data_IF_016850948004
#
_entry.id   IF_016850948004
#
_cell.length_a   1.000
_cell.length_b   1.000
_cell.length_c   1.000
_cell.angle_alpha   90.00
_cell.angle_beta   90.00
_cell.angle_gamma   90.00
#
_symmetry.space_group_name_H-M   'P 1'
#
loop_
_entity.id
_entity.type
_entity.pdbx_description
1 polymer ?
#
# COMPACT_ATOMS: atom_id res chain seq x y z
N UNK A 1 -59.15 -6.04 21.75
CA UNK A 1 -58.43 -6.67 20.29
C UNK A 1 -57.07 -5.97 20.57
N UNK A 2 -56.10 -7.50 20.54
CA UNK A 2 -54.98 -7.29 20.81
C UNK A 2 -54.32 -6.72 19.31
N UNK A 3 -53.01 -5.17 19.33
CA UNK A 3 -52.80 -4.84 18.11
C UNK A 3 -51.72 -6.10 17.90
N UNK A 4 -51.92 -5.93 16.33
CA UNK A 4 -50.77 -6.90 15.20
C UNK A 4 -49.81 -6.48 15.56
N UNK A 5 -48.65 -7.58 15.69
CA UNK A 5 -47.16 -6.84 16.01
C UNK A 5 -46.57 -6.63 14.38
N UNK A 6 -45.94 -5.46 14.82
CA UNK A 6 -45.75 -4.90 13.48
C UNK A 6 -44.95 -5.81 12.54
N UNK A 7 -45.46 -5.63 11.22
CA UNK A 7 -43.78 -6.50 10.27
C UNK A 7 -42.63 -6.43 10.06
N UNK A 8 -41.93 -7.22 10.26
CA UNK A 8 -40.60 -7.54 10.43
C UNK A 8 -40.00 -7.05 9.50
N UNK A 9 -38.84 -5.86 10.10
CA UNK A 9 -38.46 -5.11 8.92
C UNK A 9 -37.59 -5.71 8.17
N UNK A 10 -37.41 -5.33 6.94
CA UNK A 10 -36.41 -5.90 5.70
C UNK A 10 -35.20 -6.23 6.32
N UNK A 11 -34.42 -7.24 6.15
CA UNK A 11 -33.40 -7.31 6.11
C UNK A 11 -32.26 -6.34 5.19
N UNK A 12 -30.97 -5.77 5.65
CA UNK A 12 -30.57 -4.67 5.13
C UNK A 12 -29.99 -6.08 3.73
N UNK A 13 -29.77 -5.46 2.64
CA UNK A 13 -29.08 -5.33 1.41
C UNK A 13 -27.91 -5.00 1.50
N UNK A 14 -26.55 -6.22 1.33
CA UNK A 14 -25.57 -5.18 1.12
C UNK A 14 -25.23 -4.71 -0.11
N UNK A 15 -25.16 -3.54 -0.26
CA UNK A 15 -25.16 -2.70 -1.79
C UNK A 15 -23.89 -2.63 -2.41
N UNK A 16 -22.76 -2.37 -1.61
CA UNK A 16 -21.09 -1.81 -1.98
C UNK A 16 -20.39 -2.08 -0.99
N UNK A 17 -18.91 -2.31 -1.51
CA UNK A 17 -18.26 -1.97 -0.75
C UNK A 17 -17.40 -0.20 -1.06
N UNK A 18 -17.26 0.33 -0.24
CA UNK A 18 -16.67 1.74 -0.36
C UNK A 18 -15.47 1.90 0.57
N UNK A 19 -14.09 2.59 0.02
CA UNK A 19 -13.47 2.84 0.84
C UNK A 19 -13.12 3.69 1.61
N UNK A 20 -12.58 3.68 2.66
CA UNK A 20 -12.35 4.60 3.65
C UNK A 20 -11.60 5.61 3.39
N UNK A 21 -12.07 6.91 4.06
CA UNK A 21 -11.60 8.34 3.75
C UNK A 21 -10.17 8.49 3.42
N UNK A 22 -9.26 8.80 2.74
CA UNK A 22 -8.02 9.00 3.10
C UNK A 22 -6.93 7.38 2.41
N UNK A 23 -7.97 6.58 2.38
CA UNK A 23 -7.14 5.12 2.21
C UNK A 23 -6.86 5.54 0.74
N UNK A 24 -5.56 4.66 0.48
CA UNK A 24 -5.27 4.97 -0.82
C UNK A 24 -5.56 3.55 -1.80
N UNK A 25 -5.71 2.18 -1.10
CA UNK A 25 -5.95 1.26 -1.32
C UNK A 25 -7.07 0.40 -0.82
N UNK A 26 -7.50 -0.81 -0.87
CA UNK A 26 -8.48 -2.14 -0.68
C UNK A 26 -7.65 -2.49 0.83
N UNK A 27 -6.86 -2.81 0.55
CA UNK A 27 -5.73 -3.34 1.74
C UNK A 27 -4.44 -2.45 1.73
N UNK A 28 -4.01 -2.44 3.33
CA UNK A 28 -2.60 -1.78 3.77
C UNK A 28 -2.24 -2.77 4.76
N UNK A 29 -0.66 -3.35 4.52
CA UNK A 29 -0.16 -4.12 4.81
C UNK A 29 1.17 -3.04 5.81
N UNK A 30 1.30 -3.28 7.56
CA UNK A 30 1.86 -2.29 8.52
C UNK A 30 2.87 -3.24 9.17
N UNK A 31 3.36 -2.30 10.24
CA UNK A 31 4.07 -3.22 10.78
C UNK A 31 2.54 -3.72 12.52
N UNK A 32 1.42 -2.87 12.19
CA UNK A 32 0.26 -3.50 13.39
C UNK A 32 -0.58 -4.28 12.33
N UNK A 33 -0.34 -4.93 11.55
CA UNK A 33 -0.96 -5.79 10.57
C UNK A 33 -1.50 -5.58 8.85
N UNK A 34 -2.33 -6.57 8.79
CA UNK A 34 -2.94 -6.36 7.39
C UNK A 34 -4.14 -6.26 8.00
N UNK A 35 -5.03 -4.95 6.94
CA UNK A 35 -6.00 -4.20 7.28
C UNK A 35 -6.75 -3.94 5.91
N UNK A 36 -7.58 -4.49 6.07
CA UNK A 36 -8.80 -3.80 4.87
C UNK A 36 -9.95 -2.76 5.15
N UNK A 37 -9.76 -1.46 4.18
CA UNK A 37 -9.84 -0.04 4.23
C UNK A 37 -11.19 -0.19 3.85
N UNK A 38 -11.97 -0.93 3.46
CA UNK A 38 -13.16 -0.64 3.20
C UNK A 38 -14.54 -0.47 4.23
N UNK A 39 -15.36 -0.14 3.63
CA UNK A 39 -16.67 -0.23 4.64
C UNK A 39 -17.90 -0.94 3.83
N UNK A 40 -19.07 -1.54 4.54
CA UNK A 40 -19.98 -1.99 3.93
C UNK A 40 -21.12 -1.19 3.92
N UNK A 41 -21.45 -0.78 2.70
CA UNK A 41 -22.67 0.51 2.64
C UNK A 41 -23.97 -0.55 2.09
N UNK A 42 -24.81 -0.40 3.31
CA UNK A 42 -25.91 -0.80 3.64
C UNK A 42 -26.76 -0.52 3.78
N UNK A 43 -28.33 -0.56 2.70
CA UNK A 43 -29.25 0.47 3.02
C UNK A 43 -30.51 -0.10 3.86
N UNK A 44 -30.74 0.39 5.07
CA UNK A 44 -32.31 0.23 5.79
C UNK A 44 -33.30 0.23 5.26
N UNK A 45 -34.19 -0.09 5.33
CA UNK A 45 -35.73 0.45 5.46
C UNK A 45 -36.15 0.42 6.24
N UNK A 46 -36.87 0.76 6.96
CA UNK A 46 -37.75 1.96 7.85
C UNK A 46 -39.32 1.14 7.76
N UNK A 47 -40.01 1.43 9.10
CA UNK A 47 -41.48 1.01 8.77
C UNK A 47 -42.29 2.03 7.84
N UNK A 48 -41.88 3.31 8.17
CA UNK A 48 -42.44 4.32 7.18
C UNK A 48 -42.02 3.99 5.72
N UNK A 49 -41.40 3.46 5.33
CA UNK A 49 -40.96 3.21 3.90
C UNK A 49 -39.76 4.08 3.57
N UNK A 50 -39.25 4.85 4.51
CA UNK A 50 -38.07 5.53 3.92
C UNK A 50 -36.39 4.75 4.05
N UNK A 51 -35.83 4.96 3.49
CA UNK A 51 -34.50 4.15 3.38
C UNK A 51 -33.09 5.00 3.53
N UNK A 52 -32.13 4.48 4.45
CA UNK A 52 -31.07 5.12 4.58
C UNK A 52 -29.88 4.08 4.09
N UNK A 53 -28.80 5.26 3.86
CA UNK A 53 -27.80 4.71 3.29
C UNK A 53 -26.76 4.69 5.10
N UNK A 54 -25.91 3.12 5.16
CA UNK A 54 -24.96 3.49 6.57
C UNK A 54 -23.76 2.47 6.33
N UNK A 55 -22.65 2.98 6.94
CA UNK A 55 -21.18 2.40 6.13
C UNK A 55 -21.20 1.62 7.59
N UNK A 56 -21.15 0.66 7.69
CA UNK A 56 -20.73 -0.74 8.78
C UNK A 56 -19.17 -1.25 8.33
N UNK A 57 -18.40 -0.82 9.57
CA UNK A 57 -16.91 -1.20 10.07
C UNK A 57 -17.23 -3.03 9.91
N UNK A 58 -17.31 -3.77 9.10
CA UNK A 58 -17.71 -4.99 9.11
C UNK A 58 -15.76 -5.72 9.00
N UNK A 59 -14.95 -4.59 8.34
CA UNK A 59 -13.69 -5.24 8.52
C UNK A 59 -12.94 -4.17 9.51
N UNK A 60 -13.24 -4.50 11.22
CA UNK A 60 -12.73 -4.00 11.83
C UNK A 60 -11.52 -5.18 12.27
N UNK A 61 -10.28 -4.61 12.33
CA UNK A 61 -8.81 -5.55 12.21
C UNK A 61 -8.86 -6.16 13.82
N UNK A 62 -9.66 -5.92 14.63
CA UNK A 62 -9.70 -6.61 15.94
C UNK A 62 -10.20 -8.30 15.94
N UNK A 63 -11.70 -8.41 14.77
CA UNK A 63 -12.73 -9.41 14.52
C UNK A 63 -12.58 -9.72 13.20
N UNK A 64 -11.83 -9.43 12.31
CA UNK A 64 -11.24 -9.60 10.79
C UNK A 64 -9.74 -9.79 10.35
N UNK A 65 -9.79 -11.02 10.02
CA UNK A 65 -8.18 -11.58 9.62
C UNK A 65 -8.51 -11.63 8.28
N UNK A 66 -8.04 -10.91 7.16
CA UNK A 66 -7.38 -10.59 6.21
C UNK A 66 -7.22 -12.28 5.66
N UNK A 67 -5.97 -12.89 6.10
CA UNK A 67 -5.87 -14.18 5.10
C UNK A 67 -6.80 -14.86 5.60
N UNK A 68 -6.91 -15.45 6.69
CA UNK A 68 -8.13 -16.30 7.19
C UNK A 68 -9.34 -15.88 6.04
N UNK A 69 -10.01 -14.72 6.11
CA UNK A 69 -10.90 -14.76 5.56
C UNK A 69 -10.55 -14.82 3.81
N UNK A 70 -9.48 -15.03 3.01
CA UNK A 70 -8.69 -15.65 1.88
C UNK A 70 -8.86 -16.61 1.30
N UNK A 71 -8.08 -17.77 2.97
CA UNK A 71 -8.04 -19.08 2.93
C UNK A 71 -9.30 -19.37 2.96
N UNK A 72 -10.43 -19.04 3.22
CA UNK A 72 -11.50 -19.39 3.05
C UNK A 72 -12.64 -19.83 1.62
N UNK A 73 -11.83 -18.17 0.95
CA UNK A 73 -12.59 -18.67 -0.34
C UNK A 73 -12.26 -19.58 -1.10
N UNK A 74 -13.13 -19.91 -1.85
CA UNK A 74 -12.97 -21.02 -3.59
C UNK A 74 -11.79 -20.46 -4.21
N UNK A 75 -10.69 -20.99 -4.52
CA UNK A 75 -9.61 -20.82 -5.09
C UNK A 75 -10.02 -20.19 -6.34
N UNK A 76 -10.57 -19.91 -7.13
CA UNK A 76 -11.30 -18.88 -7.87
C UNK A 76 -11.88 -17.78 -8.05
N UNK A 77 -12.88 -17.89 -6.76
CA UNK A 77 -13.46 -16.38 -6.55
C UNK A 77 -11.76 -15.88 -5.45
N UNK A 78 -10.85 -16.44 -4.90
CA UNK A 78 -9.78 -16.14 -4.26
C UNK A 78 -9.13 -15.38 -5.61
N UNK A 79 -8.43 -16.34 -6.26
CA UNK A 79 -8.10 -15.39 -7.29
C UNK A 79 -8.34 -14.12 -8.29
N UNK A 80 -9.67 -14.04 -8.72
CA UNK A 80 -10.57 -13.05 -9.36
C UNK A 80 -10.78 -11.94 -7.98
N UNK A 81 -10.71 -11.93 -7.00
CA UNK A 81 -10.50 -11.21 -5.87
C UNK A 81 -9.39 -10.60 -5.78
N UNK A 82 -8.47 -11.16 -5.58
CA UNK A 82 -6.78 -10.88 -4.96
C UNK A 82 -6.18 -9.65 -6.43
N UNK A 83 -6.79 -10.31 -7.95
CA UNK A 83 -6.14 -9.79 -9.13
C UNK A 83 -6.83 -8.28 -8.91
N UNK A 84 -8.22 -7.88 -8.43
CA UNK A 84 -8.52 -6.90 -8.83
C UNK A 84 -8.70 -6.10 -7.45
N UNK A 85 -7.99 -6.50 -6.60
CA UNK A 85 -7.91 -5.23 -5.64
C UNK A 85 -6.00 -4.27 -5.75
N UNK A 86 -6.09 -3.57 -5.04
CA UNK A 86 -4.93 -2.38 -4.94
C UNK A 86 -4.15 -2.90 -3.21
N UNK A 87 -2.89 -3.40 -3.21
CA UNK A 87 -2.56 -3.83 -1.75
C UNK A 87 -1.31 -2.84 -1.83
N UNK A 88 -1.36 -2.24 -0.56
CA UNK A 88 -0.17 -1.07 -0.17
C UNK A 88 0.19 -1.58 1.14
N UNK A 89 1.81 -1.72 1.12
CA UNK A 89 2.85 -1.96 2.04
C UNK A 89 3.03 -0.33 2.16
N UNK A 90 2.91 -0.22 3.52
CA UNK A 90 2.88 1.09 4.40
C UNK A 90 4.86 0.65 5.17
N UNK A 91 5.45 1.73 4.64
CA UNK A 91 6.86 1.75 5.11
C UNK A 91 7.32 2.73 5.84
N UNK A 92 6.65 2.65 7.27
CA UNK A 92 6.95 3.89 8.12
C UNK A 92 8.42 4.01 8.95
N UNK A 93 8.36 5.47 9.56
CA UNK A 93 10.19 5.62 10.20
C UNK A 93 10.42 4.60 11.30
N UNK A 94 9.62 3.85 12.04
CA UNK A 94 9.72 2.16 12.65
C UNK A 94 10.53 1.59 12.16
N UNK A 95 9.88 1.32 11.07
CA UNK A 95 10.33 -0.09 10.20
C UNK A 95 11.55 0.19 9.36
N UNK A 96 12.31 1.96 8.62
CA UNK A 96 12.90 2.29 8.63
C UNK A 96 14.97 2.35 9.28
N UNK A 97 14.21 2.29 10.45
CA UNK A 97 15.16 2.51 11.41
C UNK A 97 15.65 0.69 12.19
N UNK A 98 14.38 0.18 12.21
CA UNK A 98 14.65 -1.41 13.12
C UNK A 98 15.56 -2.19 12.72
N UNK A 99 16.51 -1.93 11.28
CA UNK A 99 17.31 -3.60 10.80
C UNK A 99 16.42 -4.39 10.98
N UNK A 100 15.59 -5.09 10.02
CA UNK A 100 15.68 -6.30 9.57
C UNK A 100 14.78 -7.69 11.23
N UNK A 101 14.94 -6.75 12.36
CA UNK A 101 15.00 -7.96 13.67
C UNK A 101 13.49 -7.88 14.57
N UNK A 102 12.61 -7.12 14.11
CA UNK A 102 11.30 -7.10 14.81
C UNK A 102 10.43 -7.26 13.97
N UNK A 103 8.76 -7.73 14.54
CA UNK A 103 7.79 -7.88 14.28
C UNK A 103 7.58 -6.73 12.79
N UNK A 104 7.75 -7.02 11.64
CA UNK A 104 8.06 -6.24 10.63
C UNK A 104 6.86 -6.13 9.69
N UNK A 105 6.97 -5.35 8.64
CA UNK A 105 6.20 -5.44 7.55
C UNK A 105 6.46 -6.65 6.80
N UNK A 106 7.87 -7.09 6.48
CA UNK A 106 8.11 -8.38 6.01
C UNK A 106 7.54 -9.84 6.57
N UNK A 107 7.16 -9.90 8.09
CA UNK A 107 6.44 -11.00 8.49
C UNK A 107 5.26 -10.80 8.23
N UNK A 108 4.18 -9.43 8.18
CA UNK A 108 3.02 -9.51 7.87
C UNK A 108 3.11 -9.81 6.29
N UNK A 109 3.91 -9.47 5.54
CA UNK A 109 4.11 -9.88 3.99
C UNK A 109 4.13 -11.68 3.78
N UNK A 110 4.95 -12.27 4.61
CA UNK A 110 5.05 -13.54 4.66
C UNK A 110 4.11 -14.27 4.87
N UNK A 111 2.79 -14.18 5.38
CA UNK A 111 1.17 -14.72 5.63
C UNK A 111 0.72 -14.38 4.37
N UNK A 112 1.15 -13.52 3.47
CA UNK A 112 0.48 -13.37 2.24
C UNK A 112 1.49 -14.66 1.21
N UNK A 113 2.49 -15.55 1.67
CA UNK A 113 3.19 -16.51 0.38
C UNK A 113 2.04 -16.83 0.00
N UNK A 114 1.00 -17.43 0.04
CA UNK A 114 0.03 -18.16 -0.65
C UNK A 114 -0.30 -17.80 -1.59
N UNK A 115 -0.59 -16.55 -1.47
CA UNK A 115 -1.13 -15.76 -2.49
C UNK A 115 -0.19 -14.55 -3.01
N UNK A 116 1.07 -14.59 -2.91
CA UNK A 116 2.05 -13.43 -3.33
C UNK A 116 1.55 -13.59 -4.85
N UNK A 117 1.70 -14.76 -5.32
CA UNK A 117 1.70 -14.86 -6.63
C UNK A 117 0.38 -14.31 -7.71
N UNK A 118 -0.26 -13.95 -6.73
CA UNK A 118 -1.52 -13.84 -7.66
C UNK A 118 -1.97 -12.35 -7.18
N UNK A 119 -1.24 -11.23 -6.70
CA UNK A 119 -1.35 -9.38 -6.52
C UNK A 119 -0.85 -8.92 -8.07
N UNK A 120 -1.95 -8.75 -8.49
CA UNK A 120 -1.33 -7.91 -9.57
C UNK A 120 -1.12 -6.20 -9.59
N UNK A 121 -1.64 -5.82 -8.65
CA UNK A 121 -1.42 -4.20 -7.99
C UNK A 121 -0.73 -3.69 -6.84
N UNK A 122 0.12 -3.24 -6.79
CA UNK A 122 0.92 -3.06 -5.89
C UNK A 122 1.28 -1.57 -5.73
N UNK A 123 1.14 -0.72 -4.34
CA UNK A 123 1.50 0.58 -3.74
C UNK A 123 2.42 0.27 -2.76
N UNK A 124 4.15 0.80 -2.88
CA UNK A 124 4.62 0.64 -1.49
C UNK A 124 4.52 2.34 -1.40
N UNK A 125 4.18 2.52 -0.12
CA UNK A 125 3.96 3.82 0.49
C UNK A 125 5.16 3.81 1.59
N UNK A 126 6.28 4.89 1.42
CA UNK A 126 7.36 5.00 2.10
C UNK A 126 6.94 6.46 3.14
N UNK A 127 6.97 6.12 4.33
CA UNK A 127 7.23 7.55 4.66
C UNK A 127 7.85 7.69 5.44
N UNK A 128 8.63 9.40 4.98
CA UNK A 128 9.66 9.40 4.99
C UNK A 128 9.96 10.48 6.35
N UNK A 129 11.02 10.10 7.38
CA UNK A 129 11.27 10.37 8.79
C UNK A 129 11.29 12.49 9.06
N UNK A 130 10.72 12.26 10.14
CA UNK A 130 10.97 14.00 9.99
C UNK A 130 12.18 14.72 10.36
N UNK A 131 12.63 13.72 11.04
CA UNK A 131 14.50 14.07 11.90
C UNK A 131 15.25 12.87 12.47
N UNK A 132 16.34 13.08 12.30
CA UNK A 132 17.20 12.09 12.92
C UNK A 132 17.88 10.69 12.51
N UNK A 133 17.25 10.84 10.97
CA UNK A 133 17.48 9.90 9.64
C UNK A 133 17.58 10.30 8.28
N UNK A 134 17.27 11.79 8.16
CA UNK A 134 17.65 11.96 7.45
C UNK A 134 18.61 11.33 6.15
N UNK A 135 18.61 10.66 5.47
CA UNK A 135 19.67 10.31 4.46
C UNK A 135 20.19 11.23 3.84
N UNK A 136 21.70 12.03 4.51
CA UNK A 136 21.87 13.70 3.87
C UNK A 136 23.07 13.16 2.58
N UNK A 137 23.85 12.31 2.87
CA UNK A 137 24.71 11.93 1.97
C UNK A 137 24.96 10.08 1.41
N UNK A 138 25.36 9.72 -0.09
CA UNK A 138 25.45 8.34 -0.60
C UNK A 138 25.92 7.20 0.47
N UNK A 139 26.83 8.10 1.58
CA UNK A 139 27.84 7.35 2.17
C UNK A 139 26.98 6.69 3.58
N UNK A 140 25.88 7.80 3.98
CA UNK A 140 24.77 7.24 4.85
C UNK A 140 23.84 6.65 4.34
N UNK A 141 22.99 6.52 2.95
CA UNK A 141 22.70 5.70 2.79
C UNK A 141 23.26 3.92 2.61
N UNK A 142 24.30 4.54 2.09
CA UNK A 142 24.83 2.61 1.65
C UNK A 142 24.93 1.97 3.04
N UNK A 143 25.10 2.44 4.17
CA UNK A 143 25.07 1.98 5.64
C UNK A 143 24.33 2.19 6.10
N UNK A 144 23.22 2.64 5.59
CA UNK A 144 21.98 2.96 6.39
C UNK A 144 20.89 1.81 6.96
N UNK A 145 20.14 1.43 7.84
CA UNK A 145 19.25 0.45 8.21
C UNK A 145 18.21 0.48 6.88
N UNK A 146 17.68 1.56 6.79
CA UNK A 146 16.29 1.96 5.72
C UNK A 146 16.77 1.07 4.35
N UNK A 147 18.44 1.37 4.13
CA UNK A 147 18.99 0.67 2.91
C UNK A 147 18.08 -0.84 2.79
N UNK A 148 19.06 -1.64 4.26
CA UNK A 148 19.00 -2.82 4.09
C UNK A 148 17.36 -3.24 4.36
N UNK A 149 16.67 -2.53 4.92
CA UNK A 149 15.35 -2.71 4.81
C UNK A 149 14.35 -2.67 3.52
N UNK A 150 14.88 -1.87 2.80
CA UNK A 150 14.19 -1.83 1.62
C UNK A 150 15.01 -2.72 0.53
N UNK A 151 16.62 -2.93 0.42
CA UNK A 151 16.81 -4.53 -0.20
C UNK A 151 16.16 -5.44 -0.13
N UNK A 152 15.69 -6.07 1.22
CA UNK A 152 14.81 -7.10 1.79
C UNK A 152 13.63 -6.81 1.49
N UNK A 153 12.94 -5.74 1.49
CA UNK A 153 11.22 -5.67 0.79
C UNK A 153 11.60 -6.15 -0.76
N UNK A 154 12.81 -5.45 -1.28
CA UNK A 154 12.74 -5.65 -3.09
C UNK A 154 12.75 -7.33 -3.12
N UNK A 155 13.79 -8.03 -2.42
CA UNK A 155 13.67 -9.34 -2.43
C UNK A 155 12.11 -10.01 -2.55
N UNK A 156 11.48 -9.91 -1.51
CA UNK A 156 10.37 -10.19 -0.93
C UNK A 156 9.31 -10.01 -2.49
N UNK A 157 9.48 -8.62 -3.15
CA UNK A 157 8.84 -7.99 -4.17
C UNK A 157 9.12 -9.25 -5.57
N UNK A 158 9.85 -9.53 -5.60
CA UNK A 158 10.57 -10.51 -6.64
C UNK A 158 9.57 -11.25 -6.72
N UNK A 159 8.88 -11.88 -5.71
CA UNK A 159 8.06 -13.07 -5.43
C UNK A 159 6.55 -12.81 -6.14
N UNK A 160 6.74 -11.50 -6.70
CA UNK A 160 5.23 -11.17 -7.13
C UNK A 160 4.90 -11.41 -8.61
N UNK A 161 4.86 -13.00 -9.41
CA UNK A 161 4.70 -13.36 -10.36
C UNK A 161 4.13 -12.41 -11.39
N UNK A 162 2.84 -12.16 -10.88
CA UNK A 162 1.83 -11.51 -11.43
C UNK A 162 1.48 -9.94 -11.46
N UNK A 163 2.28 -9.30 -10.82
CA UNK A 163 2.71 -7.68 -11.15
C UNK A 163 2.30 -7.26 -12.12
N UNK A 164 1.12 -6.74 -11.99
CA UNK A 164 1.40 -5.25 -13.03
C UNK A 164 0.94 -4.42 -13.60
N UNK A 165 1.06 -3.66 -12.15
CA UNK A 165 1.30 -2.48 -11.88
C UNK A 165 1.84 -1.98 -10.42
N UNK A 166 2.47 -1.10 -10.33
CA UNK A 166 3.37 -0.96 -9.03
C UNK A 166 3.52 0.77 -9.18
N UNK A 167 3.44 1.41 -7.85
CA UNK A 167 3.39 2.78 -7.45
C UNK A 167 4.43 2.57 -6.23
N UNK A 168 5.36 3.50 -6.58
CA UNK A 168 5.94 3.88 -4.73
C UNK A 168 5.61 5.22 -4.46
N UNK A 169 5.42 6.08 -3.11
CA UNK A 169 5.09 6.52 -2.70
C UNK A 169 5.46 7.51 -2.12
N UNK A 170 6.25 8.56 -2.21
CA UNK A 170 7.43 9.19 -0.93
C UNK A 170 6.04 10.02 -0.52
N UNK A 171 5.38 9.67 1.15
CA UNK A 171 4.94 10.43 1.91
C UNK A 171 5.73 11.37 2.63
N UNK A 172 5.62 12.75 2.39
CA UNK A 172 6.92 13.85 2.54
C UNK A 172 6.08 14.65 4.20
N UNK A 173 7.31 14.73 5.12
CA UNK A 173 6.71 15.62 6.28
C UNK A 173 6.50 16.76 6.03
N UNK A 174 5.62 17.65 6.76
CA UNK A 174 5.37 19.21 7.10
C UNK A 174 6.42 20.07 6.71
N UNK A 175 6.69 21.12 5.76
CA UNK A 175 7.66 21.52 5.20
C UNK A 175 8.72 20.86 4.75
N UNK A 176 9.04 19.68 3.92
CA UNK A 176 9.92 19.30 3.16
C UNK A 176 8.86 19.26 1.45
N UNK A 177 9.72 19.97 0.84
CA UNK A 177 9.58 20.05 -0.69
C UNK A 177 10.44 19.50 -1.61
N UNK A 178 11.46 19.04 -1.21
CA UNK A 178 12.51 18.10 -1.59
C UNK A 178 12.38 16.83 -1.80
N UNK A 179 12.12 15.97 -2.58
CA UNK A 179 11.94 14.42 -2.58
C UNK A 179 13.50 13.67 -2.44
N UNK A 180 13.08 13.00 -1.15
CA UNK A 180 14.49 12.03 -0.64
C UNK A 180 14.71 10.70 -1.71
N UNK A 181 15.17 11.27 -2.73
CA UNK A 181 15.39 10.15 -3.78
C UNK A 181 16.18 8.99 -3.49
N UNK A 182 16.85 9.17 -2.12
CA UNK A 182 17.54 7.74 -1.59
C UNK A 182 16.74 6.36 -0.92
N UNK A 183 15.18 6.64 -0.72
CA UNK A 183 14.34 5.71 -1.13
C UNK A 183 13.93 5.19 -1.93
N UNK A 184 14.29 5.61 -3.02
CA UNK A 184 13.86 5.14 -4.29
C UNK A 184 14.74 3.87 -4.78
N UNK A 185 16.21 4.21 -4.69
CA UNK A 185 17.67 3.25 -5.26
C UNK A 185 17.26 2.43 -5.28
N UNK A 186 16.78 1.34 -3.87
CA UNK A 186 16.89 0.25 -4.30
C UNK A 186 15.82 -0.66 -5.43
N UNK A 187 14.83 0.56 -5.81
CA UNK A 187 13.77 -0.19 -6.59
C UNK A 187 14.18 -0.52 -7.93
N UNK A 188 15.07 0.60 -8.18
CA UNK A 188 15.98 -0.19 -9.46
C UNK A 188 16.46 -1.68 -9.34
N UNK A 189 16.55 -2.17 -8.47
CA UNK A 189 17.51 -3.40 -8.68
C UNK A 189 16.17 -4.67 -8.81
N UNK A 190 15.11 -4.32 -8.90
CA UNK A 190 13.95 -4.69 -9.14
C UNK A 190 13.87 -5.17 -10.67
N UNK A 191 14.52 -6.46 -10.80
CA UNK A 191 14.38 -6.93 -12.36
C UNK A 191 13.11 -7.93 -12.94
N UNK A 192 12.56 -8.03 -11.69
CA UNK A 192 10.93 -9.24 -12.51
C UNK A 192 10.42 -7.86 -13.24
N UNK A 193 9.91 -6.84 -12.47
CA UNK A 193 9.31 -5.94 -12.88
C UNK A 193 9.93 -4.71 -12.69
N UNK A 194 10.10 -3.73 -14.01
CA UNK A 194 10.24 -2.96 -14.93
C UNK A 194 9.68 -1.67 -14.47
N UNK A 195 8.02 -1.90 -15.09
CA UNK A 195 7.12 -1.08 -15.44
C UNK A 195 6.67 -0.05 -13.97
N UNK A 196 7.57 0.37 -13.05
CA UNK A 196 6.62 1.08 -11.54
C UNK A 196 6.74 2.31 -11.66
N UNK A 197 6.55 2.81 -11.27
CA UNK A 197 6.05 4.33 -10.84
C UNK A 197 6.45 5.03 -9.44
N UNK A 198 6.82 6.38 -9.41
CA UNK A 198 7.28 7.22 -8.26
C UNK A 198 6.24 8.09 -8.21
N UNK A 199 5.58 8.49 -7.17
CA UNK A 199 4.62 9.59 -6.80
C UNK A 199 5.17 10.06 -5.42
N UNK A 200 4.98 11.15 -5.40
CA UNK A 200 4.58 12.34 -3.74
C UNK A 200 3.46 12.33 -3.16
N UNK A 201 3.59 12.31 -2.27
CA UNK A 201 2.29 12.82 -0.88
C UNK A 201 2.66 13.35 0.03
N UNK A 202 2.17 14.68 -0.21
CA UNK A 202 2.51 15.99 0.65
C UNK A 202 1.88 15.84 2.38
N UNK A 203 2.42 16.39 2.86
CA UNK A 203 1.83 16.38 4.54
C UNK A 203 0.09 17.22 4.01
N UNK A 204 -0.79 16.26 4.64
CA UNK A 204 -2.51 16.46 4.85
C UNK A 204 -2.64 16.31 3.51
N UNK A 205 -2.42 16.44 2.56
CA UNK A 205 -2.78 15.72 1.14
C UNK A 205 -3.40 14.01 1.35
N UNK A 206 -4.14 13.97 0.53
CA UNK A 206 -4.85 12.62 0.38
C UNK A 206 -4.77 12.03 -1.10
N UNK A 207 -4.27 12.77 -2.00
CA UNK A 207 -4.08 12.38 -3.36
C UNK A 207 -2.60 12.50 -3.59
N UNK A 208 -1.47 11.49 -3.73
CA UNK A 208 -0.29 11.21 -4.34
C UNK A 208 -0.44 12.17 -5.67
N UNK A 209 0.64 12.78 -6.02
CA UNK A 209 0.93 13.18 -7.13
C UNK A 209 1.99 12.89 -7.86
N UNK A 210 1.84 12.73 -9.25
CA UNK A 210 3.03 12.26 -10.33
C UNK A 210 4.01 13.16 -9.79
N UNK A 211 5.70 12.79 -9.81
CA UNK A 211 6.79 12.98 -9.77
C UNK A 211 6.85 13.91 -11.15
N UNK A 212 7.77 14.99 -11.10
CA UNK A 212 7.89 15.76 -12.47
C UNK A 212 9.01 15.30 -13.34
N UNK A 213 8.89 15.27 -14.69
CA UNK A 213 10.41 14.93 -15.43
C UNK A 213 11.64 15.59 -14.79
N UNK A 214 11.38 16.77 -14.71
CA UNK A 214 12.81 17.27 -13.79
C UNK A 214 13.31 16.60 -13.05
N UNK A 215 12.43 15.96 -11.95
CA UNK A 215 12.93 15.27 -10.57
C UNK A 215 13.22 13.74 -10.93
N UNK A 216 12.65 13.15 -12.13
CA UNK A 216 13.12 12.05 -12.43
C UNK A 216 14.37 12.44 -13.07
N UNK A 217 14.59 13.23 -13.89
CA UNK A 217 16.22 13.10 -14.57
C UNK A 217 17.26 13.45 -13.77
N UNK A 218 16.82 14.36 -12.37
CA UNK A 218 17.71 14.28 -11.37
C UNK A 218 17.92 13.27 -10.78
N UNK A 219 16.97 12.41 -10.49
CA UNK A 219 17.27 11.26 -9.75
C UNK A 219 17.83 10.06 -10.63
N UNK A 220 18.07 10.12 -12.05
CA UNK A 220 18.72 9.34 -12.94
C UNK A 220 19.72 9.85 -12.84
N UNK A 221 20.24 11.42 -12.94
CA UNK A 221 21.57 11.75 -12.84
C UNK A 221 22.39 11.23 -11.61
N UNK A 222 21.89 11.42 -10.61
CA UNK A 222 22.03 11.04 -9.07
C UNK A 222 22.63 9.58 -9.28
N UNK A 223 21.47 8.95 -9.66
CA UNK A 223 21.94 7.44 -9.42
C UNK A 223 22.73 6.96 -10.73
N UNK A 224 23.12 7.09 -11.71
CA UNK A 224 23.97 6.97 -12.84
C UNK A 224 25.10 7.98 -13.22
N UNK A 225 24.81 9.02 -12.73
CA UNK A 225 25.99 10.14 -13.20
C UNK A 225 27.56 10.39 -12.62
N UNK A 226 27.69 8.75 -11.78
CA UNK A 226 28.65 8.65 -11.16
C UNK A 226 29.62 7.53 -12.01
N UNK A 227 28.96 6.89 -12.60
CA UNK A 227 29.80 4.94 -12.81
C UNK A 227 29.80 5.39 -14.51
N UNK A 228 29.43 5.90 -15.27
CA UNK A 228 29.78 5.81 -17.00
C UNK A 228 29.77 4.79 -17.87
N UNK A 229 28.54 3.67 -16.37
CA UNK A 229 27.69 2.68 -17.71
C UNK A 229 26.35 2.76 -17.57
N UNK A 230 25.44 3.12 -18.69
CA UNK A 230 23.98 3.31 -18.73
C UNK A 230 23.68 1.94 -18.22
N UNK A 231 22.73 1.68 -17.37
CA UNK A 231 21.45 0.59 -17.73
C UNK A 231 20.53 1.00 -18.91
N UNK A 232 19.76 -0.48 -18.69
CA UNK A 232 18.75 -0.48 -19.20
C UNK A 232 17.41 -0.21 -19.02
N UNK A 233 17.31 0.64 -18.20
CA UNK A 233 16.50 0.82 -17.16
C UNK A 233 16.52 2.55 -17.07
N UNK A 234 15.73 3.06 -17.43
CA UNK A 234 15.28 4.53 -16.89
C UNK A 234 14.08 4.77 -16.18
N UNK A 235 13.60 5.46 -15.46
CA UNK A 235 12.49 6.10 -15.12
C UNK A 235 11.96 6.80 -15.86
N UNK A 236 10.87 6.54 -16.93
CA UNK A 236 10.02 7.33 -17.33
C UNK A 236 8.68 8.01 -16.78
N UNK A 237 8.80 9.75 -17.00
CA UNK A 237 7.52 10.19 -16.80
C UNK A 237 6.82 9.47 -17.77
N UNK A 238 5.10 9.46 -17.07
CA UNK A 238 3.67 9.69 -18.34
C UNK A 238 3.05 10.81 -17.53
#
# INVERSE_FOLDING_TARGET
MAPSPPPPLPAPHPLRLVRKRGALTEVSISVHGIVQNEYLEVEKAYRDGTTYKFLENQFDHKKYNFVLALERMAPDVQRTYIANICIEIIVDATVLKSGGGSVTVLGQLSQLIPVLHLIENLIIKIEIPVSGTQINSYADYKNSSARQFLVTLIDKIRRFKSLKKMAIILALPEGVDVLPHRYIIPFYELDTFTHWRVKSLKYGSFTPQPISEQEIDKMNTIIWGKNGTEPSFQLQAR
#
